data_IF_687418785173
#
_entry.id   IF_687418785173
#
_cell.length_a   1.000
_cell.length_b   1.000
_cell.length_c   1.000
_cell.angle_alpha   90.00
_cell.angle_beta   90.00
_cell.angle_gamma   90.00
#
_symmetry.space_group_name_H-M   'P 1'
#
loop_
_entity.id
_entity.type
_entity.pdbx_description
1 polymer ?
#
# COMPACT_ATOMS: atom_id res chain seq x y z
N UNK A 1 -3.43 -13.47 12.99
CA UNK A 1 -2.36 -14.78 12.70
C UNK A 1 -1.12 -14.90 11.97
N UNK A 2 -0.04 -15.12 13.00
CA UNK A 2 1.24 -15.57 11.91
C UNK A 2 1.47 -16.93 11.52
N UNK A 3 2.36 -17.11 10.51
CA UNK A 3 3.05 -18.66 10.25
C UNK A 3 3.63 -19.33 11.44
N UNK A 4 3.89 -20.25 12.06
CA UNK A 4 4.87 -20.42 12.66
C UNK A 4 6.15 -21.10 12.15
N UNK A 5 6.97 -20.28 12.75
CA UNK A 5 8.64 -20.84 12.11
C UNK A 5 9.15 -21.10 13.67
N UNK A 6 10.22 -21.74 14.04
CA UNK A 6 10.75 -22.34 14.76
C UNK A 6 12.19 -21.28 15.25
N UNK A 7 12.61 -21.00 13.76
CA UNK A 7 14.06 -20.86 13.77
C UNK A 7 13.87 -19.52 13.49
N UNK A 8 13.45 -19.16 12.53
CA UNK A 8 12.68 -17.57 12.48
C UNK A 8 11.33 -16.98 12.59
N UNK A 9 11.58 -16.75 13.86
CA UNK A 9 9.66 -16.39 14.55
C UNK A 9 9.93 -15.31 14.02
N UNK A 10 8.47 -14.94 13.02
CA UNK A 10 8.00 -13.64 12.60
C UNK A 10 7.46 -12.68 13.96
N UNK A 11 6.83 -12.74 14.66
CA UNK A 11 6.60 -11.73 15.92
C UNK A 11 7.60 -11.09 16.23
N UNK A 12 8.84 -11.63 16.91
CA UNK A 12 9.99 -11.49 17.65
C UNK A 12 10.41 -9.89 16.83
N UNK A 13 10.52 -10.58 14.81
CA UNK A 13 10.71 -9.42 13.70
C UNK A 13 10.03 -8.40 14.18
N UNK A 14 8.64 -8.63 13.95
CA UNK A 14 7.60 -7.53 14.10
C UNK A 14 7.80 -6.73 15.09
N UNK A 15 8.26 -7.13 16.25
CA UNK A 15 8.45 -6.00 17.64
C UNK A 15 9.38 -5.30 17.46
N UNK A 16 10.39 -6.04 17.04
CA UNK A 16 12.16 -5.07 16.54
C UNK A 16 11.53 -3.60 15.26
N UNK A 17 10.88 -4.46 14.48
CA UNK A 17 10.48 -3.25 13.74
C UNK A 17 9.59 -2.59 14.07
N UNK A 18 8.44 -2.29 15.12
CA UNK A 18 7.99 -1.77 15.96
C UNK A 18 8.90 -0.61 16.62
N UNK A 19 10.08 -1.34 17.18
CA UNK A 19 10.80 -0.29 17.97
C UNK A 19 11.33 0.22 17.14
N UNK A 20 12.45 0.16 15.81
CA UNK A 20 13.44 0.48 15.24
C UNK A 20 12.42 1.77 14.21
N UNK A 21 11.80 1.39 13.79
CA UNK A 21 10.93 2.11 12.31
C UNK A 21 10.06 3.14 13.42
N UNK A 22 8.95 2.37 13.80
CA UNK A 22 7.90 3.67 14.42
C UNK A 22 8.29 4.34 15.84
N UNK A 23 8.84 3.59 16.87
CA UNK A 23 9.57 4.09 18.16
C UNK A 23 10.90 4.90 18.19
N UNK A 24 11.59 4.63 17.54
CA UNK A 24 12.80 5.19 17.34
C UNK A 24 13.12 6.14 16.18
N UNK A 25 12.36 5.55 15.35
CA UNK A 25 12.17 6.43 14.04
C UNK A 25 11.06 7.49 13.89
N UNK A 26 9.75 7.43 13.62
CA UNK A 26 8.59 8.13 13.45
C UNK A 26 8.52 9.22 14.70
N UNK A 27 7.97 8.10 15.37
CA UNK A 27 7.75 8.96 16.97
C UNK A 27 8.40 9.55 17.45
N UNK A 28 9.67 8.98 17.19
CA UNK A 28 11.04 9.81 18.46
C UNK A 28 11.06 11.07 17.29
N UNK A 29 11.05 11.26 16.48
CA UNK A 29 11.26 11.98 15.17
C UNK A 29 10.02 13.78 15.37
N UNK A 30 8.81 12.50 15.21
CA UNK A 30 8.30 13.71 15.57
C UNK A 30 7.70 14.30 16.89
N UNK A 31 8.17 14.04 17.55
CA UNK A 31 8.40 14.21 18.74
C UNK A 31 9.77 14.97 18.95
N UNK A 32 10.34 15.59 18.46
CA UNK A 32 11.44 16.81 18.32
C UNK A 32 11.15 17.60 17.56
N UNK A 33 10.65 17.19 16.33
CA UNK A 33 10.32 18.58 15.54
C UNK A 33 9.09 19.47 16.00
N UNK A 34 8.29 18.31 16.44
CA UNK A 34 6.87 19.30 17.20
C UNK A 34 7.48 20.09 18.38
N UNK A 35 8.82 19.86 19.12
CA UNK A 35 9.12 20.54 20.09
C UNK A 35 9.99 22.04 19.26
N UNK A 36 10.88 21.47 18.43
CA UNK A 36 11.94 22.78 17.87
C UNK A 36 11.62 23.07 16.30
N UNK A 37 10.05 23.00 16.12
CA UNK A 37 9.53 23.66 15.13
C UNK A 37 9.50 24.71 14.84
N UNK A 38 9.68 25.47 13.79
CA UNK A 38 9.80 27.18 13.53
C UNK A 38 10.27 27.76 14.86
N UNK A 39 11.71 27.12 15.28
CA UNK A 39 12.03 27.65 16.52
C UNK A 39 13.74 28.00 15.61
N UNK A 40 13.94 29.44 15.42
CA UNK A 40 15.59 29.73 15.29
C UNK A 40 16.75 28.97 15.90
N UNK A 41 17.33 27.77 16.03
CA UNK A 41 18.41 27.33 16.02
C UNK A 41 19.32 27.12 15.36
N UNK A 42 20.37 27.58 15.64
CA UNK A 42 21.87 27.19 15.25
C UNK A 42 21.93 26.00 14.39
N UNK A 43 22.22 25.11 13.07
CA UNK A 43 21.71 24.15 12.89
C UNK A 43 22.72 23.44 14.09
N UNK A 44 24.13 23.28 13.65
CA UNK A 44 24.98 22.75 15.17
C UNK A 44 24.25 22.44 16.50
N UNK A 45 23.65 23.21 17.07
CA UNK A 45 22.68 23.28 18.17
C UNK A 45 21.66 22.15 17.93
N UNK A 46 21.03 22.01 17.13
CA UNK A 46 19.77 21.45 16.62
C UNK A 46 19.92 19.86 16.27
N UNK A 47 21.26 19.58 15.58
CA UNK A 47 21.96 18.46 15.12
C UNK A 47 22.51 17.90 16.41
N UNK A 48 23.05 18.25 17.41
CA UNK A 48 23.61 17.93 18.68
C UNK A 48 21.87 17.28 20.00
N UNK A 49 21.25 18.55 19.98
CA UNK A 49 19.88 17.76 20.43
C UNK A 49 19.38 16.91 19.92
N UNK A 50 19.23 16.81 18.63
CA UNK A 50 18.77 15.64 17.80
C UNK A 50 19.32 14.35 18.02
N UNK A 51 21.14 14.11 17.73
CA UNK A 51 21.72 13.31 18.47
C UNK A 51 20.99 12.57 19.56
N UNK A 52 21.37 13.81 20.87
CA UNK A 52 21.01 13.34 22.28
C UNK A 52 19.71 13.23 22.13
N UNK A 53 18.16 13.39 21.85
CA UNK A 53 17.71 13.21 21.96
C UNK A 53 17.57 11.50 21.35
N UNK A 54 17.95 10.78 20.36
CA UNK A 54 17.55 9.51 19.76
C UNK A 54 18.35 8.75 20.58
N UNK A 55 19.81 9.35 21.29
CA UNK A 55 20.66 8.60 22.17
C UNK A 55 19.39 7.70 23.77
N UNK A 56 18.90 9.08 23.88
CA UNK A 56 17.72 9.16 25.06
C UNK A 56 16.83 8.11 25.01
N UNK A 57 16.25 8.18 23.52
CA UNK A 57 14.90 7.12 23.32
C UNK A 57 15.40 5.31 22.73
N UNK A 58 16.94 5.99 22.18
CA UNK A 58 17.25 4.09 21.88
C UNK A 58 17.64 3.74 23.33
N UNK A 59 18.28 4.46 24.16
CA UNK A 59 18.39 3.57 25.41
C UNK A 59 17.54 3.77 26.60
N UNK A 60 16.39 4.24 25.90
CA UNK A 60 15.01 3.72 27.05
C UNK A 60 13.92 2.66 26.26
N UNK A 61 14.05 2.56 24.97
CA UNK A 61 13.44 1.50 24.32
C UNK A 61 13.52 -0.11 25.49
N UNK A 62 14.77 -0.57 25.63
CA UNK A 62 14.95 -1.79 25.87
C UNK A 62 14.34 -1.64 27.37
N UNK A 63 13.90 -0.94 27.63
CA UNK A 63 13.65 -1.49 29.64
C UNK A 63 11.90 -1.16 29.27
N UNK A 64 11.34 -1.33 27.77
CA UNK A 64 9.93 -1.05 28.18
C UNK A 64 9.69 -2.73 27.21
N UNK A 65 10.62 -3.48 27.29
CA UNK A 65 10.45 -5.03 27.16
C UNK A 65 9.25 -5.46 27.62
N UNK A 66 8.97 -5.29 29.02
CA UNK A 66 7.57 -6.36 29.60
C UNK A 66 6.67 -5.08 30.24
N UNK A 67 6.34 -3.32 29.39
CA UNK A 67 5.24 -2.77 29.48
C UNK A 67 4.27 -3.10 29.20
N UNK A 68 3.71 -3.09 30.62
CA UNK A 68 1.83 -3.73 30.61
C UNK A 68 0.68 -2.22 30.55
N UNK A 69 1.24 -0.77 30.70
CA UNK A 69 0.73 0.74 30.71
C UNK A 69 1.49 1.16 30.64
N UNK A 70 1.09 2.64 30.57
CA UNK A 70 2.04 3.82 30.03
C UNK A 70 2.55 3.96 31.33
N UNK A 71 3.73 4.61 31.32
CA UNK A 71 4.90 5.05 32.37
C UNK A 71 5.15 6.26 32.57
N UNK A 72 4.84 7.36 32.21
CA UNK A 72 4.93 9.07 31.65
C UNK A 72 5.76 9.17 32.80
N UNK A 73 5.86 8.86 33.79
CA UNK A 73 6.72 9.25 35.12
C UNK A 73 8.34 8.28 35.27
N UNK A 74 8.25 7.52 34.00
CA UNK A 74 9.83 7.00 34.22
C UNK A 74 10.20 7.27 32.74
N UNK A 75 9.37 7.73 31.72
CA UNK A 75 9.95 8.32 30.70
C UNK A 75 10.41 9.64 31.32
N UNK A 76 9.68 10.58 32.02
CA UNK A 76 9.93 11.71 32.32
C UNK A 76 11.48 11.84 33.43
N UNK A 77 11.64 10.81 33.90
CA UNK A 77 12.60 10.42 34.89
C UNK A 77 13.47 10.01 33.85
N UNK A 78 14.05 9.27 32.61
CA UNK A 78 15.01 8.54 32.10
C UNK A 78 15.38 9.29 30.31
N UNK A 79 14.33 10.08 30.07
CA UNK A 79 14.26 10.74 28.89
C UNK A 79 14.02 12.55 28.74
N UNK A 80 13.28 12.72 29.59
CA UNK A 80 12.90 14.42 29.55
C UNK A 80 13.57 14.90 30.39
N UNK A 81 13.92 14.99 31.69
CA UNK A 81 14.50 15.22 32.40
C UNK A 81 16.35 15.28 32.25
N UNK A 82 16.80 13.90 31.68
CA UNK A 82 18.04 14.49 30.57
C UNK A 82 18.51 15.34 29.73
N UNK A 83 16.93 15.08 28.42
CA UNK A 83 17.11 16.43 27.65
C UNK A 83 16.67 17.74 28.13
N UNK A 84 16.08 17.94 29.13
CA UNK A 84 15.93 19.25 29.92
C UNK A 84 17.24 19.76 30.28
N UNK A 85 17.99 18.75 31.06
CA UNK A 85 19.29 19.06 31.22
C UNK A 85 20.31 19.38 30.27
N UNK A 86 20.53 18.85 28.98
CA UNK A 86 21.37 19.14 27.77
C UNK A 86 20.41 20.42 27.14
N UNK A 87 19.47 20.69 26.83
CA UNK A 87 18.82 22.05 26.63
C UNK A 87 19.25 23.46 27.32
N UNK A 88 19.28 23.17 28.90
CA UNK A 88 20.06 24.19 29.35
C UNK A 88 21.36 24.50 29.94
N UNK A 89 22.24 23.56 28.75
CA UNK A 89 23.67 23.37 28.79
C UNK A 89 24.05 24.28 27.87
N UNK A 90 22.93 24.58 26.09
CA UNK A 90 23.20 25.02 25.00
C UNK A 90 23.05 26.66 25.19
N UNK A 91 22.81 27.47 26.69
CA UNK A 91 22.34 28.10 26.84
C UNK A 91 21.81 29.66 25.91
N UNK A 92 20.40 28.85 25.49
CA UNK A 92 19.52 29.28 24.33
C UNK A 92 18.79 30.35 24.59
N UNK A 93 18.65 31.24 25.98
CA UNK A 93 18.05 32.20 26.68
C UNK A 93 16.37 32.03 26.24
N UNK A 94 15.77 32.98 25.54
CA UNK A 94 14.35 32.70 25.92
C UNK A 94 13.62 31.18 24.38
N UNK A 95 14.73 31.02 23.51
CA UNK A 95 14.63 30.29 23.27
C UNK A 95 14.43 28.97 23.78
N UNK A 96 14.97 28.65 24.66
CA UNK A 96 15.38 27.52 25.86
C UNK A 96 14.27 27.21 26.34
N UNK A 97 14.03 28.67 26.46
CA UNK A 97 12.38 28.42 28.03
C UNK A 97 11.12 28.06 26.80
N UNK A 98 10.71 28.48 25.55
CA UNK A 98 10.12 27.93 24.59
C UNK A 98 10.12 26.35 24.38
N UNK A 99 11.18 25.83 24.29
CA UNK A 99 11.76 24.55 23.94
C UNK A 99 11.13 23.72 24.91
N UNK A 100 11.51 24.22 26.70
CA UNK A 100 11.70 23.69 27.88
C UNK A 100 9.68 23.19 28.30
N UNK A 101 9.03 24.19 27.59
CA UNK A 101 7.66 24.68 28.06
C UNK A 101 6.91 23.59 26.61
N UNK A 102 7.30 23.45 25.47
CA UNK A 102 6.80 22.35 25.20
C UNK A 102 7.36 20.66 25.16
N UNK A 103 8.54 20.61 25.63
CA UNK A 103 9.46 19.42 26.12
C UNK A 103 8.45 18.89 27.63
N UNK A 104 7.28 19.62 27.79
CA UNK A 104 6.58 19.05 29.17
C UNK A 104 5.21 17.78 28.82
N UNK A 105 5.05 17.64 29.41
CA UNK A 105 4.04 16.03 29.53
C UNK A 105 2.21 17.22 29.71
N UNK A 106 2.38 18.26 29.97
CA UNK A 106 1.06 19.17 29.93
C UNK A 106 0.92 19.71 29.11
N UNK A 107 1.86 19.79 27.92
CA UNK A 107 1.69 20.29 26.42
C UNK A 107 0.84 19.17 25.44
N UNK A 108 -0.22 19.14 25.64
CA UNK A 108 -1.32 18.22 24.91
C UNK A 108 -0.75 16.96 24.15
N UNK A 109 -0.04 18.10 23.12
CA UNK A 109 -0.09 17.52 21.73
C UNK A 109 1.25 16.72 21.81
N UNK A 110 2.55 16.90 23.10
CA UNK A 110 3.35 16.78 23.24
C UNK A 110 3.24 15.17 24.22
N UNK A 111 2.61 15.32 24.81
CA UNK A 111 1.58 13.83 25.58
C UNK A 111 0.65 13.18 25.13
N UNK A 112 0.15 13.51 23.93
CA UNK A 112 -0.75 11.97 23.07
C UNK A 112 0.70 11.69 22.41
N UNK A 113 1.94 12.62 21.58
CA UNK A 113 2.94 11.29 21.30
C UNK A 113 3.19 10.65 22.14
N UNK A 114 3.74 10.88 23.15
CA UNK A 114 4.37 10.28 24.47
C UNK A 114 3.58 9.13 24.87
N UNK A 115 1.87 9.42 24.70
CA UNK A 115 1.32 8.25 24.54
C UNK A 115 0.80 7.17 23.59
N UNK A 116 1.19 7.47 22.28
CA UNK A 116 1.53 6.77 21.11
C UNK A 116 2.58 5.80 21.28
N UNK A 117 3.82 6.65 22.18
CA UNK A 117 4.90 5.78 21.55
C UNK A 117 4.87 4.74 22.92
N UNK A 118 4.40 5.03 23.98
CA UNK A 118 3.77 3.44 24.79
C UNK A 118 2.97 2.63 24.24
N UNK A 119 1.96 2.47 23.85
CA UNK A 119 0.78 1.89 23.15
C UNK A 119 1.94 1.23 21.90
N UNK A 120 2.18 2.10 21.24
CA UNK A 120 3.48 0.96 20.17
C UNK A 120 4.55 0.31 20.95
N UNK A 121 4.61 0.62 22.46
CA UNK A 121 5.51 -0.31 23.08
C UNK A 121 4.91 -2.05 23.72
N UNK A 122 3.70 -1.56 24.20
CA UNK A 122 2.39 -2.57 24.82
C UNK A 122 2.40 -3.55 23.12
N UNK A 123 2.03 -2.67 22.09
CA UNK A 123 1.62 -3.85 20.52
C UNK A 123 3.02 -4.59 20.55
N UNK A 124 4.12 -3.81 20.66
CA UNK A 124 5.33 -4.35 20.87
C UNK A 124 5.64 -6.05 21.33
N UNK A 125 5.27 -5.56 22.66
CA UNK A 125 5.30 -6.58 23.66
C UNK A 125 4.34 -7.63 23.46
N UNK A 126 3.04 -7.11 23.11
CA UNK A 126 2.00 -8.22 22.68
C UNK A 126 2.63 -9.23 21.49
N UNK A 127 3.36 -8.38 20.85
CA UNK A 127 4.04 -9.65 19.78
C UNK A 127 5.45 -10.64 20.14
N UNK A 128 6.10 -10.20 20.91
CA UNK A 128 7.19 -10.82 21.61
C UNK A 128 6.54 -12.19 22.72
N UNK A 129 4.94 -11.67 22.94
CA UNK A 129 4.63 -12.70 23.67
C UNK A 129 3.61 -13.30 23.02
N UNK A 130 3.76 -13.54 21.59
CA UNK A 130 3.16 -14.44 20.93
C UNK A 130 2.47 -15.78 21.43
N UNK A 131 1.06 -16.30 21.33
CA UNK A 131 0.83 -17.81 21.76
C UNK A 131 0.61 -18.56 20.34
N UNK A 132 1.05 -19.86 20.96
CA UNK A 132 1.01 -20.66 19.62
C UNK A 132 -0.23 -21.44 19.78
N UNK A 133 -1.07 -21.60 19.01
CA UNK A 133 -1.82 -22.37 19.08
C UNK A 133 -1.48 -23.43 17.37
N UNK A 134 -2.81 -24.33 17.55
CA UNK A 134 -3.04 -25.20 16.28
C UNK A 134 -4.17 -25.61 16.23
N UNK A 135 -3.88 -25.72 14.69
CA UNK A 135 -5.16 -26.18 13.83
C UNK A 135 -4.84 -27.52 13.27
N UNK A 136 -6.25 -28.33 13.58
CA UNK A 136 -6.31 -29.32 12.21
C UNK A 136 -7.23 -29.21 11.32
N UNK A 137 -5.90 -29.95 10.59
CA UNK A 137 -6.74 -29.55 9.09
C UNK A 137 -7.43 -31.09 8.53
N UNK A 138 -8.14 -30.73 7.61
CA UNK A 138 -8.95 -31.67 6.96
C UNK A 138 -7.97 -32.83 6.35
N UNK A 139 -7.18 -32.64 6.49
CA UNK A 139 -5.88 -34.21 6.22
C UNK A 139 -5.74 -35.03 7.63
N UNK A 140 -6.23 -34.53 8.62
CA UNK A 140 -5.57 -35.06 10.25
C UNK A 140 -4.42 -34.24 9.80
N UNK A 141 -3.68 -33.58 9.68
CA UNK A 141 -2.45 -32.63 9.83
C UNK A 141 -2.67 -31.59 10.64
N UNK A 142 -1.68 -31.51 11.74
CA UNK A 142 -1.94 -30.35 12.95
C UNK A 142 -0.63 -28.95 12.09
N UNK A 143 -1.21 -28.02 12.17
CA UNK A 143 -0.82 -26.82 11.63
C UNK A 143 -0.05 -26.01 12.93
N UNK A 144 1.00 -25.40 13.41
CA UNK A 144 1.13 -24.44 14.77
C UNK A 144 1.27 -23.60 14.01
N UNK A 145 0.34 -21.94 14.21
CA UNK A 145 0.71 -20.53 14.05
C UNK A 145 0.73 -19.70 15.58
N UNK A 146 0.60 -18.62 15.44
CA UNK A 146 0.92 -17.30 16.16
C UNK A 146 -0.18 -16.57 16.13
N UNK A 147 -0.96 -16.87 17.33
CA UNK A 147 -2.00 -15.44 17.70
C UNK A 147 -1.66 -14.29 18.18
N UNK A 148 -1.69 -13.53 17.93
CA UNK A 148 -1.67 -12.12 18.23
C UNK A 148 -3.27 -11.11 18.24
N UNK A 149 -3.38 -11.69 19.59
CA UNK A 149 -4.96 -10.74 19.66
C UNK A 149 -4.66 -9.07 19.46
N UNK A 150 -6.05 -9.21 18.84
CA UNK A 150 -6.46 -7.31 18.62
C UNK A 150 -6.43 -6.82 19.75
N UNK A 151 -5.53 -5.41 19.65
CA UNK A 151 -5.82 -4.61 20.61
C UNK A 151 -7.29 -4.01 20.79
N UNK A 152 -7.51 -3.55 21.63
CA UNK A 152 -8.59 -2.50 22.27
C UNK A 152 -8.60 -1.27 22.44
N UNK A 153 -9.59 -0.02 22.15
CA UNK A 153 -9.78 1.29 22.75
C UNK A 153 -9.10 1.54 21.46
N UNK A 154 -8.17 2.91 22.11
CA UNK A 154 -7.25 3.96 21.11
C UNK A 154 -6.58 2.81 20.59
N UNK A 155 -5.63 2.16 20.81
CA UNK A 155 -4.88 1.47 20.05
C UNK A 155 -4.98 0.30 19.28
N UNK A 156 -6.03 -0.22 18.72
CA UNK A 156 -7.26 -0.72 17.99
C UNK A 156 -6.47 -0.05 16.36
N UNK A 157 -6.72 1.05 16.33
CA UNK A 157 -6.76 2.35 14.89
C UNK A 157 -4.73 1.95 15.06
N UNK A 158 -4.24 2.32 16.27
CA UNK A 158 -2.59 1.92 15.33
C UNK A 158 -2.24 0.35 15.32
N UNK A 159 -2.95 -0.30 15.66
CA UNK A 159 -2.30 -1.79 15.07
C UNK A 159 -2.94 -2.05 13.88
N UNK A 160 -4.35 -1.69 13.14
CA UNK A 160 -4.22 -1.36 11.56
C UNK A 160 -3.30 -0.85 10.90
N UNK A 161 -2.96 0.78 11.39
CA UNK A 161 -1.95 0.97 10.57
C UNK A 161 -0.91 0.38 10.92
N UNK A 162 -0.50 -0.12 11.48
CA UNK A 162 0.50 -1.04 11.66
C UNK A 162 0.43 -2.60 10.61
N UNK A 163 -0.50 -2.87 10.89
CA UNK A 163 -1.14 -4.05 9.27
C UNK A 163 -0.61 -3.53 8.03
N UNK A 164 -0.60 -2.49 7.92
CA UNK A 164 -0.41 -2.19 6.64
C UNK A 164 1.53 -1.73 6.32
N UNK A 165 1.77 -1.13 7.61
CA UNK A 165 3.04 -0.93 7.83
C UNK A 165 4.03 -1.99 7.69
N UNK A 166 3.72 -3.20 8.60
CA UNK A 166 4.35 -4.56 8.28
C UNK A 166 4.25 -5.26 7.00
N UNK A 167 3.17 -5.11 5.80
CA UNK A 167 3.06 -5.84 5.01
C UNK A 167 4.08 -4.94 3.83
N UNK A 168 4.44 -3.39 3.85
CA UNK A 168 4.89 -3.05 2.94
C UNK A 168 6.24 -2.41 3.74
N UNK A 169 6.61 -3.21 4.81
CA UNK A 169 8.24 -3.31 5.29
C UNK A 169 9.29 -4.54 4.26
N UNK A 170 9.83 -3.83 3.60
CA UNK A 170 10.67 -4.95 2.94
C UNK A 170 11.78 -5.92 3.71
N UNK A 171 11.91 -5.43 5.68
CA UNK A 171 12.41 -6.30 6.11
C UNK A 171 11.61 -7.41 6.84
N UNK A 172 10.37 -7.17 6.47
CA UNK A 172 9.51 -8.49 6.78
C UNK A 172 9.11 -9.26 5.77
N UNK A 173 9.48 -10.53 5.73
CA UNK A 173 8.99 -11.36 4.61
C UNK A 173 7.37 -11.89 4.66
N UNK A 174 6.63 -10.92 4.27
CA UNK A 174 5.18 -11.17 4.53
C UNK A 174 4.72 -10.71 3.29
N UNK A 175 4.34 -12.01 2.41
CA UNK A 175 3.28 -11.97 1.00
C UNK A 175 2.29 -12.06 0.99
N UNK A 176 1.88 -12.50 1.34
CA UNK A 176 0.34 -13.08 2.00
C UNK A 176 -0.51 -12.43 3.13
N UNK A 177 -1.68 -11.66 3.08
CA UNK A 177 -2.31 -11.39 4.35
C UNK A 177 -3.63 -11.59 3.91
N UNK A 178 -4.36 -12.52 4.61
CA UNK A 178 -5.88 -12.54 5.12
C UNK A 178 -6.45 -11.54 6.21
N UNK A 179 -7.27 -10.39 5.47
CA UNK A 179 -8.13 -9.42 6.62
C UNK A 179 -9.58 -9.98 6.33
N UNK A 180 -10.53 -9.64 7.39
CA UNK A 180 -11.69 -9.32 7.40
C UNK A 180 -12.32 -8.14 7.17
N UNK A 181 -14.11 -8.13 7.35
CA UNK A 181 -14.34 -6.81 6.95
C UNK A 181 -13.86 -5.36 7.49
N UNK A 182 -12.90 -5.66 8.53
CA UNK A 182 -12.45 -3.86 9.34
C UNK A 182 -11.22 -3.33 8.21
N UNK A 183 -11.05 -4.54 7.12
CA UNK A 183 -10.20 -3.64 6.16
C UNK A 183 -10.57 -3.17 5.26
N UNK A 184 -11.86 -3.02 4.82
CA UNK A 184 -12.65 -2.05 4.22
C UNK A 184 -12.99 -0.63 4.71
N UNK A 185 -12.54 -0.30 6.08
CA UNK A 185 -12.74 0.74 6.93
C UNK A 185 -11.42 1.09 7.28
N UNK A 186 -10.02 1.69 6.81
CA UNK A 186 -8.76 2.45 7.23
C UNK A 186 -7.45 1.17 6.85
N UNK A 187 -7.47 0.14 6.24
CA UNK A 187 -6.55 -0.73 5.47
C UNK A 187 -5.86 0.36 4.17
N UNK A 188 -4.76 0.87 4.03
CA UNK A 188 -4.10 1.63 3.29
C UNK A 188 -2.60 0.46 3.19
N UNK A 189 -2.51 -0.16 1.90
CA UNK A 189 -1.14 -1.35 1.37
C UNK A 189 -0.62 -0.83 0.42
N UNK A 190 0.38 -0.53 0.06
CA UNK A 190 0.90 -0.45 -1.43
C UNK A 190 2.10 -1.83 -1.52
N UNK A 191 2.08 -2.52 -0.97
CA UNK A 191 3.12 -3.31 -1.47
C UNK A 191 1.54 -4.76 -2.29
N UNK A 192 1.27 -5.11 -1.59
CA UNK A 192 0.20 -5.79 -2.60
C UNK A 192 0.03 -5.73 -4.08
N UNK A 193 0.18 -6.41 -4.74
CA UNK A 193 -0.46 -6.35 -5.93
C UNK A 193 -1.06 -7.34 -6.77
N UNK A 194 -2.15 -8.19 -5.80
CA UNK A 194 -3.21 -8.94 -5.78
C UNK A 194 -3.96 -9.01 -4.69
N UNK A 195 -5.11 -8.85 -4.88
CA UNK A 195 -6.30 -9.12 -3.88
C UNK A 195 -7.35 -9.88 -4.57
N UNK A 196 -7.52 -10.77 -3.35
CA UNK A 196 -8.47 -11.64 -3.95
C UNK A 196 -9.51 -11.35 -3.21
N UNK A 197 -10.63 -11.64 -3.58
CA UNK A 197 -12.13 -11.50 -2.48
C UNK A 197 -12.61 -12.81 -2.16
N UNK A 198 -12.11 -13.61 -1.02
CA UNK A 198 -12.93 -14.71 -1.05
C UNK A 198 -14.18 -14.82 -0.40
N UNK A 199 -14.71 -13.81 -0.59
CA UNK A 199 -16.39 -13.97 0.01
C UNK A 199 -17.33 -13.43 -0.99
N UNK A 200 -17.19 -13.41 -2.52
CA UNK A 200 -17.71 -12.87 -3.48
C UNK A 200 -18.42 -12.19 -3.02
N UNK A 201 -18.47 -10.54 -2.12
CA UNK A 201 -19.38 -9.82 -1.93
C UNK A 201 -20.21 -9.34 -3.02
N UNK A 202 -21.57 -9.55 -1.97
CA UNK A 202 -23.09 -9.02 -3.14
C UNK A 202 -22.52 -7.22 -2.99
N UNK A 203 -22.12 -6.97 -2.05
CA UNK A 203 -22.07 -5.25 -1.54
C UNK A 203 -20.93 -4.80 -2.78
N UNK A 204 -21.53 -3.96 -3.73
CA UNK A 204 -20.82 -3.67 -4.57
C UNK A 204 -19.64 -2.51 -4.21
N UNK A 205 -20.36 -1.57 -3.40
CA UNK A 205 -20.05 -0.44 -2.28
C UNK A 205 -18.59 -0.96 -1.69
N UNK A 206 -18.68 -2.05 -0.24
CA UNK A 206 -17.91 -2.51 -0.05
C UNK A 206 -16.48 -3.36 -0.54
N UNK A 207 -16.79 -4.06 -1.93
CA UNK A 207 -15.81 -4.31 -3.41
C UNK A 207 -15.31 -2.84 -3.72
N UNK A 208 -15.97 -1.59 -4.27
CA UNK A 208 -15.06 -0.75 -4.67
C UNK A 208 -14.19 -0.05 -4.06
N UNK A 209 -14.83 0.22 -2.40
CA UNK A 209 -13.85 0.11 -1.29
C UNK A 209 -12.45 -0.14 -1.01
N UNK A 210 -12.45 -1.70 -0.92
CA UNK A 210 -11.78 -2.28 -1.03
C UNK A 210 -10.73 -2.41 -2.09
N UNK A 211 -11.21 -2.21 -3.67
CA UNK A 211 -10.29 -1.99 -4.55
C UNK A 211 -9.46 -0.82 -5.01
N UNK A 212 -10.29 0.50 -4.20
CA UNK A 212 -9.53 1.92 -4.09
C UNK A 212 -8.37 1.80 -3.35
N UNK A 213 -8.37 0.48 -1.99
CA UNK A 213 -7.20 0.33 -1.11
C UNK A 213 -6.30 -0.41 -1.51
N UNK A 214 -6.85 -1.30 -2.26
CA UNK A 214 -5.58 -1.94 -3.15
C UNK A 214 -4.80 -1.21 -4.37
N UNK A 215 -5.51 -0.63 -5.07
CA UNK A 215 -5.29 0.07 -5.84
C UNK A 215 -4.31 1.25 -5.69
N UNK A 216 -2.90 1.55 -5.55
CA UNK A 216 -2.33 2.49 -5.10
C UNK A 216 -1.27 2.81 -5.45
N UNK A 217 -0.68 4.17 -6.18
CA UNK A 217 0.26 4.19 -6.82
C UNK A 217 1.92 4.02 -5.78
N UNK A 218 2.84 3.45 -6.56
CA UNK A 218 3.67 3.07 -5.63
C UNK A 218 4.34 4.77 -5.47
N UNK A 219 5.22 5.18 -4.15
CA UNK A 219 6.06 6.13 -3.91
C UNK A 219 6.89 6.59 -5.33
N UNK A 220 7.07 5.74 -6.12
CA UNK A 220 8.09 5.94 -7.45
C UNK A 220 7.61 6.62 -8.56
N UNK A 221 6.24 6.40 -8.10
CA UNK A 221 5.31 7.36 -9.16
C UNK A 221 5.17 8.09 -8.76
N UNK A 222 5.67 9.67 -9.74
CA UNK A 222 5.78 11.12 -9.63
C UNK A 222 4.39 11.80 -10.10
N UNK A 223 5.12 13.17 -10.13
CA UNK A 223 4.08 13.97 -11.50
C UNK A 223 4.45 13.62 -12.33
N UNK A 224 6.49 13.35 -12.70
CA UNK A 224 6.63 13.67 -13.27
C UNK A 224 6.41 12.47 -14.31
N UNK A 225 6.41 11.32 -14.09
CA UNK A 225 5.91 9.70 -14.55
C UNK A 225 4.45 10.62 -15.40
N UNK A 226 3.28 11.15 -14.58
CA UNK A 226 1.93 11.66 -15.23
C UNK A 226 2.40 12.29 -16.33
N UNK A 227 3.16 13.60 -15.73
CA UNK A 227 3.29 14.38 -17.32
C UNK A 227 4.00 13.74 -18.72
N UNK A 228 5.04 12.50 -18.45
CA UNK A 228 5.40 11.87 -19.65
C UNK A 228 4.37 10.77 -20.11
N UNK A 229 3.56 10.17 -19.58
CA UNK A 229 2.81 9.46 -19.97
C UNK A 229 1.38 9.90 -20.53
N UNK A 230 1.26 11.34 -20.42
CA UNK A 230 0.32 12.34 -21.25
C UNK A 230 0.76 13.11 -22.17
N UNK A 231 2.33 12.83 -22.45
CA UNK A 231 3.21 13.62 -23.56
C UNK A 231 3.02 12.38 -23.91
N UNK A 232 3.06 10.87 -24.35
CA UNK A 232 3.76 9.96 -24.96
C UNK A 232 1.75 9.63 -25.76
N UNK A 233 1.31 9.59 -25.21
CA UNK A 233 0.04 8.90 -25.51
C UNK A 233 -0.97 10.02 -25.52
N UNK A 234 -0.96 11.29 -25.24
CA UNK A 234 -1.75 12.54 -25.11
C UNK A 234 -3.00 12.42 -24.33
N UNK A 235 -4.37 13.17 -24.47
CA UNK A 235 -5.20 13.44 -23.22
C UNK A 235 -6.02 12.34 -22.66
N UNK A 236 -5.75 10.68 -23.97
CA UNK A 236 -6.39 9.70 -23.53
C UNK A 236 -6.60 9.04 -22.48
N UNK A 237 -5.54 9.86 -21.58
CA UNK A 237 -6.65 8.77 -20.33
C UNK A 237 -7.76 9.87 -19.38
N UNK A 238 -8.82 9.45 -20.45
CA UNK A 238 -10.03 9.96 -19.45
C UNK A 238 -10.58 8.19 -18.97
N UNK A 239 -9.98 8.34 -17.45
CA UNK A 239 -10.79 7.23 -17.00
C UNK A 239 -12.07 7.77 -16.30
N UNK A 240 -13.73 6.82 -16.78
CA UNK A 240 -14.83 6.70 -16.45
C UNK A 240 -14.85 6.56 -14.81
N UNK A 241 -13.37 6.55 -14.35
CA UNK A 241 -14.00 6.55 -12.72
C UNK A 241 -14.09 7.29 -12.08
N UNK A 242 -15.32 7.46 -11.91
CA UNK A 242 -16.33 8.42 -11.03
C UNK A 242 -15.89 8.52 -9.80
N UNK A 243 -15.09 9.60 -9.67
CA UNK A 243 -14.99 10.42 -8.04
C UNK A 243 -14.71 9.88 -7.06
N UNK A 244 -13.66 9.07 -7.11
CA UNK A 244 -12.49 8.63 -5.90
C UNK A 244 -11.66 9.80 -5.98
N UNK A 245 -11.36 10.69 -5.51
CA UNK A 245 -10.45 11.91 -5.04
C UNK A 245 -9.17 11.81 -6.29
N UNK A 246 -9.32 12.37 -6.98
CA UNK A 246 -8.14 12.92 -8.00
C UNK A 246 -8.06 14.31 -6.53
N UNK A 247 -6.45 14.03 -6.27
CA UNK A 247 -6.28 15.45 -5.73
C UNK A 247 -6.49 16.71 -6.51
N UNK A 248 -7.13 17.88 -5.92
CA UNK A 248 -7.78 18.72 -6.43
C UNK A 248 -6.17 19.67 -7.53
N UNK A 249 -5.01 19.41 -7.37
CA UNK A 249 -4.14 19.99 -8.02
C UNK A 249 -4.05 19.10 -9.24
N UNK A 250 -4.16 17.88 -9.49
CA UNK A 250 -4.35 17.33 -10.45
C UNK A 250 -5.55 17.58 -11.48
N UNK A 251 -7.08 17.64 -10.85
CA UNK A 251 -7.71 18.15 -11.72
C UNK A 251 -7.65 19.70 -11.88
N UNK A 252 -7.14 20.56 -11.38
CA UNK A 252 -6.35 21.88 -11.81
C UNK A 252 -5.26 21.85 -13.27
N UNK A 253 -4.58 20.65 -13.05
CA UNK A 253 -3.92 20.71 -13.78
C UNK A 253 -4.12 20.02 -15.49
N UNK A 254 -5.09 19.02 -15.20
CA UNK A 254 -6.07 18.41 -16.46
C UNK A 254 -7.02 19.50 -17.34
N UNK A 255 -7.32 20.71 -16.49
CA UNK A 255 -8.61 21.57 -16.67
C UNK A 255 -8.06 23.09 -17.52
N UNK A 256 -6.46 22.71 -17.06
CA UNK A 256 -5.93 24.16 -17.30
C UNK A 256 -5.01 23.95 -18.76
N UNK A 257 -5.16 22.65 -18.99
CA UNK A 257 -4.34 21.88 -20.07
C UNK A 257 -5.17 21.36 -21.73
N UNK A 258 -6.31 21.19 -21.46
CA UNK A 258 -7.61 21.23 -22.66
C UNK A 258 -6.85 22.27 -23.70
N UNK A 259 -6.37 23.46 -22.99
CA UNK A 259 -6.15 24.47 -24.41
C UNK A 259 -4.82 24.04 -24.84
N UNK A 260 -3.91 23.46 -24.40
CA UNK A 260 -2.42 23.71 -24.83
C UNK A 260 -2.31 22.08 -25.36
N UNK A 261 -3.07 22.21 -27.03
CA UNK A 261 -2.52 21.13 -28.02
C UNK A 261 -1.59 21.93 -29.06
N UNK A 262 -0.15 21.68 -27.72
CA UNK A 262 0.98 21.94 -28.78
C UNK A 262 2.16 21.70 -27.91
N UNK A 263 3.14 20.97 -28.27
CA UNK A 263 4.89 20.70 -28.28
C UNK A 263 4.89 20.50 -26.63
N UNK A 264 4.51 19.49 -26.08
CA UNK A 264 5.58 19.00 -24.69
C UNK A 264 6.72 18.86 -24.77
N UNK A 265 7.51 20.23 -24.61
CA UNK A 265 9.21 20.15 -24.81
C UNK A 265 9.28 19.04 -23.61
N UNK A 266 10.27 18.54 -23.31
CA UNK A 266 10.57 17.55 -22.56
C UNK A 266 11.91 17.75 -21.52
N UNK A 267 11.52 18.82 -20.35
CA UNK A 267 12.86 18.93 -19.42
C UNK A 267 13.65 17.53 -19.25
N UNK A 268 15.07 18.26 -18.44
CA UNK A 268 15.54 17.10 -18.40
C UNK A 268 15.42 16.15 -17.26
N UNK A 269 14.26 16.38 -16.84
CA UNK A 269 13.72 15.48 -15.51
C UNK A 269 12.84 14.52 -16.50
N UNK A 270 12.02 14.82 -17.20
CA UNK A 270 11.08 14.21 -18.12
C UNK A 270 12.44 13.23 -18.93
N UNK A 271 13.41 13.53 -19.71
CA UNK A 271 14.18 13.00 -20.32
C UNK A 271 15.49 11.56 -19.71
N UNK A 272 15.13 12.08 -18.42
CA UNK A 272 15.91 11.49 -17.38
C UNK A 272 14.51 9.79 -16.98
N UNK A 273 13.60 10.23 -16.99
CA UNK A 273 12.59 9.35 -16.75
C UNK A 273 12.64 8.10 -17.96
N UNK A 274 12.69 8.67 -19.08
CA UNK A 274 12.03 8.67 -20.33
C UNK A 274 13.66 7.26 -20.38
N UNK A 275 15.02 7.80 -20.40
CA UNK A 275 16.18 7.13 -20.32
C UNK A 275 15.89 5.83 -19.43
N UNK A 276 15.42 5.79 -18.38
CA UNK A 276 15.10 4.75 -17.28
C UNK A 276 14.19 3.10 -18.13
N UNK A 277 13.47 3.64 -19.66
CA UNK A 277 12.71 2.47 -20.14
C UNK A 277 12.82 2.57 -21.61
N UNK A 278 13.04 3.82 -22.05
CA UNK A 278 13.49 3.34 -23.98
C UNK A 278 15.11 3.01 -24.03
N UNK A 279 15.48 2.51 -25.26
CA UNK A 279 16.31 1.91 -25.39
C UNK A 279 17.52 3.01 -26.12
N UNK A 280 18.26 3.13 -26.27
CA UNK A 280 19.42 4.37 -26.03
C UNK A 280 18.97 5.23 -27.84
N UNK A 281 19.01 3.99 -28.93
CA UNK A 281 18.33 4.75 -29.72
C UNK A 281 17.00 5.64 -29.87
N UNK A 282 16.29 5.44 -29.25
CA UNK A 282 14.99 5.58 -29.12
C UNK A 282 15.38 7.20 -28.23
N UNK A 283 15.87 7.48 -27.44
CA UNK A 283 16.13 8.05 -26.40
C UNK A 283 17.07 9.59 -27.64
N UNK A 284 18.03 9.00 -28.31
CA UNK A 284 18.22 9.40 -29.16
C UNK A 284 18.09 10.57 -29.89
N UNK A 285 16.83 9.86 -30.72
CA UNK A 285 15.99 10.09 -31.41
C UNK A 285 15.00 11.17 -30.88
N UNK A 286 14.46 10.90 -29.85
CA UNK A 286 13.90 11.95 -28.75
C UNK A 286 14.65 13.47 -28.72
N UNK A 287 15.67 13.25 -28.60
CA UNK A 287 16.44 14.39 -28.05
C UNK A 287 16.96 15.39 -29.35
N UNK A 288 16.91 14.59 -30.51
CA UNK A 288 17.26 15.93 -31.77
C UNK A 288 15.46 16.02 -32.19
N UNK A 289 14.86 14.86 -32.19
CA UNK A 289 13.88 15.59 -33.09
C UNK A 289 12.45 15.43 -32.23
N UNK A 290 12.35 15.43 -30.94
CA UNK A 290 11.46 15.27 -29.94
C UNK A 290 10.38 14.22 -29.95
N UNK A 291 9.66 14.06 -29.27
CA UNK A 291 8.99 12.99 -29.05
C UNK A 291 7.49 12.62 -30.82
N UNK A 292 7.61 13.79 -31.10
CA UNK A 292 7.10 13.34 -32.57
C UNK A 292 7.39 12.51 -33.67
N UNK A 293 9.03 12.45 -33.23
CA UNK A 293 10.13 11.61 -34.24
C UNK A 293 9.10 10.00 -33.47
N UNK A 294 8.37 9.44 -32.61
CA UNK A 294 8.20 8.44 -32.22
C UNK A 294 6.44 7.69 -32.80
N UNK A 295 6.90 6.85 -33.32
CA UNK A 295 5.54 6.15 -33.85
C UNK A 295 4.23 6.17 -32.67
N UNK A 296 3.24 5.59 -32.74
CA UNK A 296 2.31 5.32 -31.78
C UNK A 296 2.57 4.22 -31.05
N UNK A 297 3.06 2.95 -31.56
CA UNK A 297 3.52 2.11 -30.99
C UNK A 297 4.38 1.73 -30.25
N UNK A 298 5.73 2.64 -30.61
CA UNK A 298 7.31 3.24 -29.55
C UNK A 298 6.70 3.74 -28.64
N UNK A 299 5.56 4.63 -28.51
CA UNK A 299 5.07 5.58 -27.47
C UNK A 299 4.34 5.22 -26.77
N UNK A 300 3.23 3.69 -27.23
CA UNK A 300 2.64 3.13 -26.23
C UNK A 300 3.85 2.11 -25.52
N UNK A 301 4.76 1.59 -26.13
CA UNK A 301 5.78 0.48 -25.32
C UNK A 301 6.38 1.70 -24.24
N UNK A 302 6.61 2.78 -25.08
CA UNK A 302 7.61 3.43 -23.57
C UNK A 302 6.63 3.93 -22.48
N UNK A 303 5.53 4.07 -22.57
CA UNK A 303 4.36 4.25 -21.66
C UNK A 303 3.89 3.07 -20.74
N UNK A 304 4.30 2.07 -21.33
CA UNK A 304 3.96 0.45 -20.32
C UNK A 304 4.98 0.35 -19.64
N UNK A 305 5.86 0.29 -20.25
CA UNK A 305 7.85 0.52 -19.49
C UNK A 305 7.59 0.94 -18.52
N UNK A 306 7.14 2.55 -18.64
CA UNK A 306 7.32 3.51 -17.37
C UNK A 306 6.19 2.86 -16.69
N UNK A 307 5.16 2.36 -16.72
CA UNK A 307 3.62 1.97 -16.21
C UNK A 307 4.55 1.09 -14.89
N UNK A 308 5.08 0.05 -15.64
CA UNK A 308 5.71 -1.57 -14.99
C UNK A 308 7.03 -1.25 -14.25
N UNK A 309 7.64 -0.04 -14.57
CA UNK A 309 8.94 -0.03 -13.81
C UNK A 309 8.31 1.21 -12.80
N UNK A 310 7.69 2.10 -12.74
CA UNK A 310 7.46 3.21 -11.55
C UNK A 310 6.31 2.93 -11.08
N UNK A 311 5.17 2.19 -11.28
CA UNK A 311 4.16 2.20 -10.95
C UNK A 311 3.93 0.46 -10.48
N UNK A 312 2.94 0.19 -9.81
CA UNK A 312 2.53 -1.60 -9.99
C UNK A 312 1.22 -1.50 -10.81
N UNK A 313 1.17 -2.62 -11.34
CA UNK A 313 -0.05 -3.31 -11.96
C UNK A 313 -0.88 -4.35 -10.50
N UNK A 314 -2.00 -4.37 -10.41
CA UNK A 314 -2.84 -4.47 -9.04
C UNK A 314 -3.59 -5.69 -10.29
N UNK A 315 -3.44 -6.94 -9.82
CA UNK A 315 -4.60 -7.89 -10.47
C UNK A 315 -5.49 -8.18 -8.99
N UNK A 316 -6.83 -8.08 -9.61
CA UNK A 316 -8.11 -8.46 -8.46
C UNK A 316 -8.60 -9.63 -9.09
N UNK A 317 -8.84 -10.41 -7.81
CA UNK A 317 -9.71 -11.96 -7.90
C UNK A 317 -10.64 -12.06 -7.03
N UNK A 318 -11.46 -12.50 -7.71
CA UNK A 318 -12.98 -12.93 -7.05
C UNK A 318 -13.04 -14.43 -6.58
N UNK A 319 -13.28 -14.86 -5.48
CA UNK A 319 -13.08 -16.71 -5.90
C UNK A 319 -14.61 -16.77 -4.97
N UNK A 320 -15.38 -17.56 -6.14
CA UNK A 320 -16.52 -17.89 -6.35
C UNK A 320 -16.68 -19.43 -5.93
N UNK A 321 -17.64 -19.61 -4.86
CA UNK A 321 -17.88 -21.11 -4.54
C UNK A 321 -18.61 -22.00 -5.35
N UNK A 322 -17.89 -23.21 -5.52
CA UNK A 322 -18.68 -23.77 -6.84
C UNK A 322 -19.32 -25.36 -5.86
N UNK A 323 -18.78 -25.69 -4.67
CA UNK A 323 -19.52 -26.33 -3.83
C UNK A 323 -20.83 -25.81 -2.45
N UNK A 324 -21.37 -26.93 -1.82
CA UNK A 324 -22.58 -26.57 -1.01
C UNK A 324 -23.55 -26.12 -0.67
N UNK A 325 -24.00 -25.74 0.40
CA UNK A 325 -25.52 -25.16 0.07
C UNK A 325 -25.99 -23.47 -0.39
N UNK A 326 -24.33 -23.40 -0.62
CA UNK A 326 -24.38 -21.38 -0.62
C UNK A 326 -23.33 -21.57 -2.21
N UNK A 327 -23.74 -22.82 -3.30
CA UNK A 327 -23.34 -22.40 -4.64
C UNK A 327 -23.25 -20.66 -5.04
N UNK A 328 -22.30 -20.51 -5.75
CA UNK A 328 -22.08 -19.23 -6.53
C UNK A 328 -22.63 -19.41 -8.05
N UNK A 329 -21.66 -21.00 -8.51
CA UNK A 329 -21.85 -21.13 -10.54
C UNK A 329 -23.13 -22.16 -10.46
N UNK A 330 -23.29 -22.03 -11.85
CA UNK A 330 -24.14 -22.92 -12.45
C UNK A 330 -23.55 -23.39 -13.98
N UNK A 331 -23.80 -24.91 -14.24
CA UNK A 331 -23.46 -25.36 -14.99
C UNK A 331 -24.58 -25.29 -15.88
N UNK A 332 -24.30 -24.46 -17.29
CA UNK A 332 -25.26 -24.19 -18.68
C UNK A 332 -24.65 -25.49 -19.61
N UNK A 333 -26.01 -26.19 -19.66
CA UNK A 333 -26.00 -27.51 -20.32
C UNK A 333 -25.52 -27.44 -21.72
N UNK A 334 -26.73 -25.96 -22.36
CA UNK A 334 -26.47 -25.71 -23.76
C UNK A 334 -25.40 -24.89 -24.20
N UNK A 335 -24.51 -24.13 -23.43
CA UNK A 335 -23.23 -23.60 -23.91
C UNK A 335 -22.05 -24.70 -23.47
N UNK A 336 -22.44 -25.49 -22.45
CA UNK A 336 -21.42 -26.58 -22.13
C UNK A 336 -20.03 -26.03 -21.25
N UNK A 337 -20.84 -24.75 -20.78
CA UNK A 337 -19.52 -23.84 -19.66
C UNK A 337 -20.49 -23.21 -18.09
N UNK A 338 -19.18 -23.47 -17.63
CA UNK A 338 -19.49 -22.84 -16.23
C UNK A 338 -20.07 -21.66 -16.62
N UNK A 339 -20.83 -21.02 -16.00
CA UNK A 339 -21.46 -19.53 -15.56
C UNK A 339 -21.82 -18.83 -14.07
N UNK A 340 -21.56 -18.01 -13.79
CA UNK A 340 -22.01 -17.61 -12.72
C UNK A 340 -23.31 -17.99 -12.38
N UNK A 341 -23.62 -17.31 -11.17
CA UNK A 341 -25.31 -17.63 -10.92
C UNK A 341 -25.69 -16.00 -10.92
N UNK A 342 -27.58 -15.64 -11.69
CA UNK A 342 -27.37 -14.39 -12.24
C UNK A 342 -27.53 -13.48 -10.99
N UNK A 343 -27.41 -13.79 -9.83
CA UNK A 343 -27.56 -12.75 -8.61
C UNK A 343 -25.93 -12.18 -8.35
N UNK A 344 -24.92 -13.09 -8.70
CA UNK A 344 -23.85 -12.93 -9.23
C UNK A 344 -22.90 -11.95 -10.20
N UNK A 345 -23.50 -12.89 -11.31
CA UNK A 345 -23.69 -11.72 -12.37
C UNK A 345 -24.01 -10.65 -12.67
N UNK A 346 -25.29 -10.35 -11.46
CA UNK A 346 -25.50 -9.00 -11.56
C UNK A 346 -24.56 -7.28 -10.97
N UNK A 347 -23.60 -7.80 -10.35
CA UNK A 347 -22.88 -7.20 -9.73
C UNK A 347 -21.83 -6.77 -10.72
N UNK A 348 -20.99 -7.38 -11.77
CA UNK A 348 -20.88 -6.76 -12.57
C UNK A 348 -21.11 -6.29 -14.25
N UNK A 349 -22.12 -6.28 -14.15
CA UNK A 349 -23.46 -5.70 -15.48
C UNK A 349 -22.46 -5.02 -16.11
N UNK A 350 -22.80 -3.91 -15.39
CA UNK A 350 -22.76 -2.58 -15.34
C UNK A 350 -21.01 -1.94 -14.85
N UNK A 351 -20.11 -2.83 -13.88
CA UNK A 351 -18.64 -2.42 -14.08
C UNK A 351 -17.72 -2.58 -15.43
N UNK A 352 -17.27 -1.65 -15.69
CA UNK A 352 -15.96 -1.77 -17.48
C UNK A 352 -14.42 -2.05 -16.42
N UNK A 353 -13.83 -2.86 -16.54
CA UNK A 353 -12.82 -3.20 -16.19
C UNK A 353 -11.76 -3.94 -17.99
N UNK A 354 -10.39 -3.94 -17.70
CA UNK A 354 -10.06 -4.22 -18.81
C UNK A 354 -9.68 -5.86 -18.39
N UNK A 355 -10.14 -6.83 -19.72
CA UNK A 355 -10.04 -8.17 -19.30
C UNK A 355 -8.68 -8.66 -19.22
N UNK A 356 -8.39 -9.34 -18.18
CA UNK A 356 -6.93 -10.18 -17.94
C UNK A 356 -6.63 -10.72 -19.19
N UNK A 357 -7.38 -11.09 -19.74
CA UNK A 357 -6.88 -12.62 -20.69
C UNK A 357 -6.86 -11.86 -22.11
N UNK A 358 -7.71 -10.63 -22.56
CA UNK A 358 -7.44 -9.95 -24.08
C UNK A 358 -7.37 -8.68 -23.68
N UNK A 359 -6.95 -8.10 -22.88
CA UNK A 359 -6.65 -6.70 -22.99
C UNK A 359 -7.88 -5.82 -22.82
N UNK A 360 -8.90 -6.02 -23.63
CA UNK A 360 -9.88 -5.28 -23.69
C UNK A 360 -10.86 -4.75 -22.56
N UNK A 361 -11.48 -3.47 -22.60
CA UNK A 361 -12.34 -2.75 -21.72
C UNK A 361 -13.65 -3.37 -21.54
N UNK A 362 -14.42 -4.89 -20.86
CA UNK A 362 -15.51 -5.26 -21.33
C UNK A 362 -16.09 -5.12 -19.64
N UNK A 363 -17.28 -5.51 -19.63
CA UNK A 363 -18.41 -5.44 -18.95
C UNK A 363 -19.11 -6.84 -18.38
N UNK A 364 -19.77 -7.19 -17.54
CA UNK A 364 -20.42 -8.25 -17.18
C UNK A 364 -19.36 -9.60 -16.77
N UNK A 365 -19.56 -10.65 -17.51
CA UNK A 365 -18.78 -11.79 -17.84
C UNK A 365 -16.89 -11.33 -18.13
N UNK A 366 -17.63 -10.49 -19.39
CA UNK A 366 -15.71 -10.27 -20.06
C UNK A 366 -14.86 -9.52 -18.70
N UNK A 367 -15.55 -8.69 -18.41
CA UNK A 367 -14.84 -7.88 -16.98
C UNK A 367 -14.07 -9.01 -16.01
N UNK A 368 -14.87 -9.80 -15.42
CA UNK A 368 -14.69 -10.41 -14.80
C UNK A 368 -14.68 -11.99 -15.21
N UNK A 369 -13.68 -12.77 -16.16
CA UNK A 369 -13.88 -13.80 -16.52
C UNK A 369 -14.04 -14.99 -15.26
N UNK A 370 -14.25 -16.60 -15.47
CA UNK A 370 -14.36 -17.51 -14.55
C UNK A 370 -13.30 -18.10 -15.22
N UNK A 371 -12.01 -18.45 -14.35
CA UNK A 371 -11.29 -19.34 -14.34
C UNK A 371 -11.49 -20.87 -13.70
N UNK A 372 -11.12 -21.94 -13.93
CA UNK A 372 -10.93 -22.98 -13.90
C UNK A 372 -10.33 -23.98 -14.56
N UNK A 373 -9.82 -24.94 -14.26
CA UNK A 373 -9.46 -26.24 -14.96
C UNK A 373 -10.12 -26.92 -15.60
N UNK A 374 -10.92 -27.79 -15.48
CA UNK A 374 -12.02 -28.85 -16.03
C UNK A 374 -13.29 -28.55 -15.37
N UNK A 375 -13.56 -28.65 -13.92
CA UNK A 375 -14.82 -28.50 -13.39
C UNK A 375 -14.43 -28.09 -12.39
N UNK A 376 -14.84 -25.98 -11.36
CA UNK A 376 -14.74 -26.14 -10.58
C UNK A 376 -14.71 -26.44 -8.94
N UNK A 377 -15.54 -27.76 -8.95
CA UNK A 377 -16.44 -28.44 -8.07
C UNK A 377 -15.00 -29.79 -7.65
N UNK A 378 -14.48 -30.04 -8.70
CA UNK A 378 -13.69 -30.95 -8.53
C UNK A 378 -11.92 -30.68 -8.76
N UNK A 379 -11.83 -29.39 -9.37
CA UNK A 379 -10.59 -28.74 -9.73
C UNK A 379 -9.51 -29.02 -8.82
N UNK A 380 -8.09 -29.71 -9.03
CA UNK A 380 -7.40 -30.15 -7.81
C UNK A 380 -6.34 -28.44 -8.31
N UNK A 381 -6.03 -28.61 -6.75
CA UNK A 381 -5.22 -27.31 -6.55
C UNK A 381 -4.02 -27.14 -7.66
N UNK A 382 -3.19 -28.01 -7.92
CA UNK A 382 -1.96 -28.21 -8.43
C UNK A 382 -2.62 -28.15 -9.91
N UNK A 383 -3.11 -28.51 -10.31
CA UNK A 383 -3.69 -28.20 -12.35
C UNK A 383 -4.57 -26.63 -12.32
N UNK A 384 -5.09 -26.79 -11.17
CA UNK A 384 -5.77 -25.57 -11.35
C UNK A 384 -4.55 -24.23 -11.33
N UNK A 385 -3.59 -24.71 -10.40
CA UNK A 385 -2.21 -23.49 -10.21
C UNK A 385 -1.55 -23.55 -11.43
N UNK A 386 -1.10 -24.49 -11.75
CA UNK A 386 -0.49 -25.02 -13.16
C UNK A 386 -1.45 -24.15 -14.60
N UNK A 387 -2.98 -24.34 -14.84
CA UNK A 387 -3.75 -23.36 -15.47
C UNK A 387 -3.47 -21.93 -15.69
N UNK A 388 -3.49 -21.47 -14.01
CA UNK A 388 -3.87 -20.28 -13.77
C UNK A 388 -2.10 -19.69 -14.37
N UNK A 389 -0.85 -20.29 -13.87
CA UNK A 389 0.00 -19.87 -14.51
C UNK A 389 -0.08 -19.68 -15.91
N UNK A 390 0.09 -20.60 -16.58
CA UNK A 390 -0.31 -20.76 -18.04
C UNK A 390 -1.28 -19.72 -18.87
N UNK A 391 -2.15 -19.58 -18.35
CA UNK A 391 -3.14 -18.59 -18.80
C UNK A 391 -3.19 -16.94 -18.53
N UNK A 392 -1.59 -16.51 -17.46
CA UNK A 392 -1.75 -15.09 -16.85
C UNK A 392 -0.76 -14.90 -16.59
N UNK A 393 0.67 -15.87 -17.28
CA UNK A 393 1.80 -15.25 -17.48
C UNK A 393 2.09 -14.30 -18.41
N UNK A 394 3.27 -13.43 -18.02
CA UNK A 394 3.31 -12.33 -19.82
C UNK A 394 2.11 -11.39 -19.47
N UNK A 395 0.79 -11.33 -19.10
CA UNK A 395 -0.29 -10.47 -19.23
C UNK A 395 -0.12 -9.11 -18.51
N UNK A 396 0.55 -8.99 -18.41
CA UNK A 396 0.56 -7.77 -17.48
C UNK A 396 0.92 -6.05 -18.35
N UNK A 397 1.58 -6.74 -19.54
CA UNK A 397 1.92 -5.93 -20.74
C UNK A 397 0.38 -5.19 -21.42
N UNK A 398 -0.59 -6.57 -22.01
CA UNK A 398 -1.66 -6.64 -21.68
C UNK A 398 -2.42 -5.84 -21.23
N UNK A 399 -2.13 -5.85 -19.87
CA UNK A 399 -3.57 -5.19 -19.11
C UNK A 399 -3.24 -4.14 -18.99
N UNK A 400 -1.66 -3.55 -18.53
CA UNK A 400 -1.98 -1.81 -19.17
C UNK A 400 -1.98 -1.53 -20.49
N UNK A 401 -1.64 -1.91 -21.17
CA UNK A 401 -1.71 -1.76 -22.86
C UNK A 401 -3.34 -1.47 -22.87
N UNK A 402 -4.43 -2.59 -21.90
CA UNK A 402 -5.72 -1.80 -21.95
C UNK A 402 -6.16 -0.75 -21.49
N UNK A 403 -5.73 -0.32 -20.12
CA UNK A 403 -5.70 0.19 -19.22
C UNK A 403 -5.62 1.80 -20.19
N UNK A 404 -4.47 1.92 -20.52
CA UNK A 404 -3.89 2.52 -21.55
C UNK A 404 -4.67 3.70 -22.64
N UNK A 405 -5.58 2.91 -23.44
CA UNK A 405 -6.36 2.74 -24.77
C UNK A 405 -8.04 3.29 -24.32
N UNK A 406 -8.05 4.28 -24.47
CA UNK A 406 -9.48 4.54 -24.24
C UNK A 406 -10.03 4.50 -25.97
N UNK A 407 -11.02 3.11 -25.97
CA UNK A 407 -11.99 2.78 -26.89
C UNK A 407 -13.62 3.76 -26.17
N UNK A 408 -14.07 5.08 -26.59
CA UNK A 408 -14.47 5.31 -26.36
C UNK A 408 -16.10 4.77 -26.57
N UNK A 409 -16.57 3.60 -25.41
CA UNK A 409 -17.60 2.83 -25.72
C UNK A 409 -18.53 3.13 -26.43
N UNK A 410 -18.29 2.62 -27.96
CA UNK A 410 -19.14 2.72 -28.66
C UNK A 410 -20.42 2.55 -28.15
N UNK A 411 -21.45 3.42 -28.18
CA UNK A 411 -22.98 2.81 -27.43
C UNK A 411 -23.43 2.62 -29.05
N UNK A 412 -23.65 1.38 -28.91
CA UNK A 412 -24.83 0.78 -30.23
C UNK A 412 -26.06 0.48 -29.25
#
# INVERSE_FOLDING_TARGET
YLPYDEVEPLPPRVARFVESELMQGEIASAMFDLVFQGLDLPAAVRENLHGRWHELITGYIPRLENVHTARPGEFTRRVLRPMRKSIHRQELGPIGERVLLRLDLRNSHFADLVSTFFDYAIIARTFRQAQVAELEQVSGARQRFFVIPMATGSRKLLMYDLTSRIVDAESLPINIVVVSSWARTGWNVISPNVLIDATATRDVTAWQQLRGRAIRARQTWTNDCYRLITALIGSQLHSPLEQAEMSDDVVEVLQGREQQKASIDLDERLLTLLAEVAPMEIQARVQRLGLASLTDAERTGIAIALMRRRNKVTHIFELVKAYGSTTQVVYNRTARMWQRRENIAAKHEHEVAVNPFSGEKLTGAGHAPLVYAEDPRADVPAELQQHLADRIADLDDLIVSGWLHYDGLSKS
#
